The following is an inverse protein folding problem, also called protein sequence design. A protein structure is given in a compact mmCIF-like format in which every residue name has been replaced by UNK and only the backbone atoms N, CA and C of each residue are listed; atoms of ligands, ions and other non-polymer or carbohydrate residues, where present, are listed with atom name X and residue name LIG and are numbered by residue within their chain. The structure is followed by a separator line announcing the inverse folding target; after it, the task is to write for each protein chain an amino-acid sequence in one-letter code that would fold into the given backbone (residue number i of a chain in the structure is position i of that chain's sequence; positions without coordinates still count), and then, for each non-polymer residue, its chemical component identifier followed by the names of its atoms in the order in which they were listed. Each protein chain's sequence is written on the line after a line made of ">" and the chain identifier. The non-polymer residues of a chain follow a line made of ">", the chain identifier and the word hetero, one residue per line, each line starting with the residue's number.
data_IF_968246623472
#
_entry.id   IF_968246623472
#
_cell.length_a   1.000
_cell.length_b   1.000
_cell.length_c   1.000
_cell.angle_alpha   90.00
_cell.angle_beta   90.00
_cell.angle_gamma   90.00
#
_symmetry.space_group_name_H-M   'P 1'
#
loop_
_entity.id
_entity.type
_entity.pdbx_description
1 polymer ?
#
# COMPACT_ATOMS: atom_id res chain seq x y z
N UNK A 1 -37.39 23.85 14.10
CA UNK A 1 -37.13 22.94 13.42
C UNK A 1 -35.39 22.77 12.37
N UNK A 2 -34.79 24.02 13.18
CA UNK A 2 -33.49 24.74 12.46
C UNK A 2 -32.25 24.35 13.34
N UNK A 3 -31.99 23.76 14.16
CA UNK A 3 -30.82 22.89 15.15
C UNK A 3 -30.38 21.71 14.58
N UNK A 4 -31.56 20.83 14.65
CA UNK A 4 -31.25 19.45 13.82
C UNK A 4 -30.41 19.34 12.45
N UNK A 5 -31.21 20.22 11.71
CA UNK A 5 -30.54 20.20 10.49
C UNK A 5 -29.15 21.04 10.14
N UNK A 6 -28.87 21.72 11.13
CA UNK A 6 -27.15 22.40 11.14
C UNK A 6 -26.60 21.33 11.88
N UNK A 7 -27.03 20.49 12.88
CA UNK A 7 -25.89 19.43 13.17
C UNK A 7 -25.90 18.70 12.25
N UNK A 8 -26.30 18.15 11.82
CA UNK A 8 -26.56 16.91 10.48
C UNK A 8 -25.38 17.76 9.72
N UNK A 9 -25.68 18.69 8.86
CA UNK A 9 -24.60 19.31 7.98
C UNK A 9 -23.04 19.64 8.31
N UNK A 10 -23.55 20.33 9.56
CA UNK A 10 -21.78 20.36 10.38
C UNK A 10 -21.00 18.27 10.92
N UNK A 11 -21.75 17.72 10.80
CA UNK A 11 -21.70 16.22 11.01
C UNK A 11 -20.93 15.52 9.68
N UNK A 12 -21.67 16.13 8.43
CA UNK A 12 -21.42 15.47 7.32
C UNK A 12 -19.86 16.35 6.55
N UNK A 13 -19.66 17.31 7.34
CA UNK A 13 -18.42 18.14 6.36
C UNK A 13 -17.43 17.68 7.73
N UNK A 14 -17.84 17.48 8.65
CA UNK A 14 -16.80 17.21 9.37
C UNK A 14 -16.15 16.07 9.20
N UNK A 15 -16.93 14.69 9.03
CA UNK A 15 -16.33 13.10 8.74
C UNK A 15 -15.62 13.55 7.29
N UNK A 16 -16.34 14.18 6.55
CA UNK A 16 -15.32 14.73 5.31
C UNK A 16 -13.97 14.94 5.13
N UNK A 17 -13.24 15.45 6.66
CA UNK A 17 -12.35 15.69 6.89
C UNK A 17 -11.69 15.19 7.76
N UNK A 18 -12.42 14.01 8.38
CA UNK A 18 -12.15 13.02 9.02
C UNK A 18 -11.12 11.52 8.51
N UNK A 19 -10.12 11.00 9.67
CA UNK A 19 -9.89 9.86 9.37
C UNK A 19 -11.36 8.58 9.55
N UNK A 20 -12.35 8.72 9.70
CA UNK A 20 -13.44 7.99 9.58
C UNK A 20 -14.07 8.40 8.00
N UNK A 21 -13.64 9.39 7.42
CA UNK A 21 -14.46 9.40 5.75
C UNK A 21 -14.03 7.93 5.02
N UNK A 22 -12.97 7.35 5.16
CA UNK A 22 -12.81 6.07 4.27
C UNK A 22 -13.48 4.91 4.77
N UNK A 23 -13.48 4.69 5.96
CA UNK A 23 -14.55 3.64 6.81
C UNK A 23 -16.41 3.94 6.40
N UNK A 24 -16.60 4.96 6.55
CA UNK A 24 -18.02 5.35 6.24
C UNK A 24 -17.78 5.15 4.36
N UNK A 25 -17.47 5.52 3.77
CA UNK A 25 -17.21 5.08 2.41
C UNK A 25 -17.55 3.52 1.82
N UNK A 26 -16.41 2.86 2.92
CA UNK A 26 -16.04 1.81 2.57
C UNK A 26 -17.34 0.76 3.42
N UNK A 27 -17.67 1.21 4.64
CA UNK A 27 -19.16 0.48 4.57
C UNK A 27 -20.41 1.07 3.41
N UNK A 28 -20.44 1.96 3.85
CA UNK A 28 -21.51 2.01 2.72
C UNK A 28 -21.35 1.28 0.99
N UNK A 29 -20.33 1.85 0.52
CA UNK A 29 -20.26 0.67 -0.52
C UNK A 29 -20.56 -0.55 -0.19
N UNK A 30 -20.19 -1.21 0.62
CA UNK A 30 -20.56 -2.81 0.60
C UNK A 30 -21.46 -3.24 1.33
N UNK A 31 -22.29 -2.22 2.03
CA UNK A 31 -23.51 -3.15 2.06
C UNK A 31 -24.65 -2.71 1.38
N UNK A 32 -24.55 -1.41 0.38
CA UNK A 32 -25.14 -0.98 -0.76
C UNK A 32 -24.84 -1.53 -2.14
N UNK A 33 -23.65 -1.00 -2.30
CA UNK A 33 -23.43 -0.98 -3.73
C UNK A 33 -23.62 -2.56 -4.30
N UNK A 34 -23.42 -3.88 -3.52
CA UNK A 34 -23.84 -4.83 -3.66
C UNK A 34 -25.35 -4.87 -4.27
N UNK A 35 -25.94 -4.08 -4.08
CA UNK A 35 -27.57 -4.62 -4.52
C UNK A 35 -27.52 -3.80 -5.53
N UNK A 36 -26.86 -2.72 -5.77
CA UNK A 36 -26.61 -1.94 -7.41
C UNK A 36 -26.73 -2.21 -8.75
N UNK A 37 -27.47 -2.24 -9.65
CA UNK A 37 -26.98 -2.23 -11.13
C UNK A 37 -25.89 -1.21 -10.75
N UNK A 38 -24.72 -1.77 -12.20
CA UNK A 38 -23.48 -1.68 -12.83
C UNK A 38 -23.72 0.08 -13.10
N UNK A 39 -24.94 0.25 -13.83
CA UNK A 39 -25.23 2.14 -14.48
C UNK A 39 -25.69 2.40 -13.55
N UNK A 40 -25.93 2.35 -12.32
CA UNK A 40 -26.43 3.02 -10.74
C UNK A 40 -25.27 3.26 -9.98
N UNK A 41 -24.12 2.74 -10.01
CA UNK A 41 -22.65 2.87 -9.23
C UNK A 41 -22.56 4.15 -9.60
N UNK A 42 -22.20 4.87 -10.31
CA UNK A 42 -21.81 6.19 -10.69
C UNK A 42 -22.41 7.17 -10.43
N UNK A 43 -23.81 6.66 -10.09
CA UNK A 43 -24.97 7.85 -9.58
C UNK A 43 -24.39 7.97 -7.81
N UNK A 44 -24.23 6.85 -7.86
CA UNK A 44 -24.37 6.15 -6.18
C UNK A 44 -23.51 6.89 -5.80
N UNK A 45 -21.88 6.83 -6.15
CA UNK A 45 -21.01 7.60 -5.69
C UNK A 45 -20.74 8.56 -6.28
N UNK A 46 -22.00 9.58 -6.93
CA UNK A 46 -21.82 10.98 -7.16
C UNK A 46 -22.37 11.73 -5.52
N UNK A 47 -23.77 10.61 -5.55
CA UNK A 47 -24.39 11.08 -4.34
C UNK A 47 -23.65 11.25 -2.64
N UNK A 48 -22.94 9.72 -2.73
CA UNK A 48 -22.02 9.82 -1.12
C UNK A 48 -20.90 10.67 -1.36
N UNK A 49 -20.39 10.88 -2.12
CA UNK A 49 -19.49 12.39 -2.40
C UNK A 49 -20.00 13.60 -1.88
N UNK A 50 -21.16 13.92 -2.70
CA UNK A 50 -22.28 15.05 -2.33
C UNK A 50 -22.57 14.73 -0.72
N UNK A 51 -22.61 13.60 -0.10
CA UNK A 51 -23.44 13.42 1.09
C UNK A 51 -22.00 14.04 2.19
N UNK A 52 -20.85 13.29 1.65
CA UNK A 52 -19.76 13.72 2.59
C UNK A 52 -18.75 14.63 2.17
N UNK A 53 -19.40 16.21 1.93
CA UNK A 53 -19.00 17.49 1.60
C UNK A 53 -19.29 18.47 2.54
N UNK A 54 -19.01 19.94 2.12
CA UNK A 54 -19.99 21.08 2.81
C UNK A 54 -20.66 21.46 1.50
N UNK A 55 -21.22 20.35 1.02
CA UNK A 55 -22.39 20.72 0.24
C UNK A 55 -23.10 20.68 0.85
N UNK A 56 -24.57 21.15 0.21
CA UNK A 56 -26.27 21.05 0.89
C UNK A 56 -26.43 20.03 0.55
N UNK A 57 -26.83 19.16 1.40
CA UNK A 57 -27.89 18.19 1.55
C UNK A 57 -29.47 18.11 0.98
N UNK A 58 -29.63 18.31 0.09
CA UNK A 58 -31.41 18.54 -0.24
C UNK A 58 -32.23 17.10 0.17
N UNK A 59 -33.77 17.60 0.32
CA UNK A 59 -34.66 16.63 0.25
C UNK A 59 -34.60 15.72 -1.19
N UNK A 60 -34.12 16.86 -2.67
CA UNK A 60 -33.81 15.97 -3.74
C UNK A 60 -32.95 14.63 -3.57
N UNK A 61 -31.63 15.43 -3.74
CA UNK A 61 -30.76 14.26 -2.84
C UNK A 61 -30.91 13.42 -2.18
N UNK A 62 -31.31 13.36 -0.94
CA UNK A 62 -31.93 12.24 -0.33
C UNK A 62 -33.04 11.56 -1.02
N UNK A 63 -33.65 11.70 -1.51
CA UNK A 63 -35.03 10.58 -2.81
C UNK A 63 -34.18 10.45 -3.71
N UNK A 64 -33.37 11.04 -4.00
CA UNK A 64 -32.51 9.92 -5.43
C UNK A 64 -31.75 9.05 -5.03
N UNK A 65 -30.87 9.12 -3.49
CA UNK A 65 -30.45 8.21 -2.92
C UNK A 65 -31.54 7.30 -2.56
N UNK A 66 -32.88 7.33 -2.57
CA UNK A 66 -33.66 6.79 -1.58
C UNK A 66 -34.02 5.46 -2.77
N UNK A 67 -34.21 6.14 -3.50
CA UNK A 67 -34.59 6.00 -5.36
C UNK A 67 -33.92 4.50 -5.74
N UNK A 68 -32.42 5.02 -5.80
CA UNK A 68 -31.49 4.07 -6.53
C UNK A 68 -31.54 2.94 -5.33
N UNK A 69 -30.97 3.06 -4.15
CA UNK A 69 -31.34 2.17 -2.94
C UNK A 69 -32.98 0.95 -3.48
N UNK A 70 -34.06 1.32 -3.46
CA UNK A 70 -35.04 0.84 -3.56
C UNK A 70 -35.91 0.72 -2.29
N UNK A 71 -36.52 -0.43 -2.15
CA UNK A 71 -37.09 -0.70 -0.61
C UNK A 71 -36.75 -1.65 -0.11
N UNK A 72 -36.73 -1.62 0.65
CA UNK A 72 -36.40 -2.80 2.06
C UNK A 72 -36.79 -2.44 3.07
N UNK A 73 -35.87 -3.20 4.63
CA UNK A 73 -36.25 -3.34 5.69
C UNK A 73 -34.95 -3.52 6.29
N UNK A 74 -34.87 -2.65 7.59
CA UNK A 74 -33.59 -3.14 8.27
C UNK A 74 -32.83 -1.26 8.35
N UNK A 75 -32.67 -1.22 9.74
CA UNK A 75 -31.72 0.33 10.43
C UNK A 75 -30.56 -0.40 11.24
N UNK A 76 -29.08 -0.28 10.62
CA UNK A 76 -28.31 0.11 10.59
C UNK A 76 -27.58 1.25 11.52
N UNK A 77 -26.70 0.86 12.60
CA UNK A 77 -26.10 2.43 13.36
C UNK A 77 -24.35 1.47 13.43
N UNK A 78 -23.44 2.16 12.67
CA UNK A 78 -22.10 2.04 13.05
C UNK A 78 -21.66 3.05 13.78
N UNK A 79 -20.69 2.96 14.79
CA UNK A 79 -19.82 3.68 15.23
C UNK A 79 -18.09 3.90 14.69
N UNK A 80 -18.15 4.95 14.47
CA UNK A 80 -16.78 5.46 13.19
C UNK A 80 -15.36 5.90 14.61
N UNK A 81 -14.64 6.12 13.97
CA UNK A 81 -13.50 6.28 14.43
C UNK A 81 -13.67 7.98 14.51
N UNK A 82 -12.96 8.57 15.67
CA UNK A 82 -13.62 9.94 16.01
C UNK A 82 -14.45 10.53 16.49
N UNK A 83 -15.94 9.78 16.91
CA UNK A 83 -17.13 9.41 18.13
C UNK A 83 -17.79 9.83 16.88
N UNK A 84 -17.78 9.63 15.78
CA UNK A 84 -18.56 9.81 14.59
C UNK A 84 -19.60 8.15 14.73
N UNK A 85 -21.12 8.88 14.55
CA UNK A 85 -21.83 7.67 14.10
C UNK A 85 -22.56 7.67 12.76
N UNK A 86 -22.93 6.96 12.14
CA UNK A 86 -23.27 6.50 10.82
C UNK A 86 -23.99 5.80 10.90
N UNK A 87 -25.68 6.19 10.14
CA UNK A 87 -26.51 5.57 10.36
C UNK A 87 -27.06 5.65 9.30
N UNK A 88 -27.47 4.50 8.77
CA UNK A 88 -28.33 4.22 7.42
C UNK A 88 -29.66 3.12 7.41
N UNK A 89 -30.28 3.17 6.62
CA UNK A 89 -31.76 1.69 6.37
C UNK A 89 -32.98 2.37 5.95
N UNK A 90 -33.32 1.42 6.32
CA UNK A 90 -35.28 2.38 5.52
C UNK A 90 -36.30 2.82 7.30
N UNK A 91 -36.64 3.51 6.80
CA UNK A 91 -37.67 4.36 7.53
C UNK A 91 -38.80 4.83 7.00
N UNK A 92 -39.90 4.44 7.04
CA UNK A 92 -41.32 4.82 6.21
C UNK A 92 -41.32 3.56 5.24
N UNK A 93 -40.69 2.90 4.52
CA UNK A 93 -40.03 2.20 3.12
C UNK A 93 -39.59 3.16 2.49
N UNK A 94 -38.39 4.18 2.81
CA UNK A 94 -37.61 5.05 2.26
C UNK A 94 -36.12 4.96 3.00
N UNK A 95 -35.13 4.81 1.79
CA UNK A 95 -33.44 4.98 2.71
C UNK A 95 -33.45 5.98 2.72
N UNK A 96 -32.87 5.93 4.11
CA UNK A 96 -32.33 7.10 5.00
C UNK A 96 -30.89 6.76 5.12
N UNK A 97 -30.08 7.87 5.04
CA UNK A 97 -28.43 7.89 5.77
C UNK A 97 -28.32 9.32 6.48
N UNK A 98 -27.87 8.65 7.89
CA UNK A 98 -27.11 9.98 8.44
C UNK A 98 -26.11 10.02 9.20
N UNK A 99 -25.57 10.90 9.55
CA UNK A 99 -24.34 10.94 10.41
C UNK A 99 -24.60 11.64 12.01
N UNK A 100 -23.89 11.68 12.76
CA UNK A 100 -23.72 12.36 14.10
C UNK A 100 -22.86 12.27 14.85
N UNK A 101 -22.44 13.22 15.67
CA UNK A 101 -21.14 13.18 16.29
C UNK A 101 -20.32 14.49 16.55
N UNK A 102 -19.94 15.11 17.24
CA UNK A 102 -19.31 16.48 17.72
C UNK A 102 -17.83 15.76 17.93
N UNK A 103 -16.75 16.93 17.28
CA UNK A 103 -15.57 16.83 17.53
C UNK A 103 -15.03 17.58 19.06
N UNK A 104 -15.50 16.42 19.87
CA UNK A 104 -14.72 17.12 21.01
C UNK A 104 -13.29 16.76 21.12
N UNK A 105 -12.52 17.59 21.11
CA UNK A 105 -11.15 18.04 20.78
C UNK A 105 -10.40 17.15 21.72
N UNK A 106 -11.25 16.75 23.42
CA UNK A 106 -10.30 16.91 24.70
C UNK A 106 -10.67 15.61 25.36
N UNK A 107 -11.48 14.63 24.20
CA UNK A 107 -11.46 12.85 25.02
C UNK A 107 -10.18 12.18 24.67
N UNK A 108 -9.48 11.94 25.37
CA UNK A 108 -8.02 11.15 25.16
C UNK A 108 -8.73 9.78 24.84
N UNK A 109 -8.71 9.45 23.23
CA UNK A 109 -9.25 7.91 22.19
C UNK A 109 -8.66 7.32 23.33
N UNK A 110 -9.50 6.16 22.73
CA UNK A 110 -8.33 4.65 22.91
C UNK A 110 -6.88 4.69 22.73
N UNK A 111 -6.45 5.19 21.58
CA UNK A 111 -5.48 5.57 21.19
C UNK A 111 -4.38 6.12 22.00
N UNK A 112 -4.93 7.18 22.81
CA UNK A 112 -4.33 7.71 23.65
C UNK A 112 -3.57 6.83 25.19
N UNK A 113 -4.56 6.56 25.55
CA UNK A 113 -4.19 4.92 26.41
C UNK A 113 -3.37 3.78 25.81
N UNK A 114 -3.31 3.11 24.73
CA UNK A 114 -2.40 2.38 24.21
C UNK A 114 -1.26 2.34 23.69
N UNK A 115 -1.23 3.60 23.29
CA UNK A 115 0.51 4.72 22.90
C UNK A 115 1.16 5.04 23.64
N UNK A 116 0.57 5.62 24.79
CA UNK A 116 1.19 6.04 26.12
C UNK A 116 1.18 4.23 27.00
N UNK A 117 0.62 2.92 26.39
CA UNK A 117 0.73 2.00 27.41
C UNK A 117 2.58 1.34 27.44
N UNK A 118 2.64 0.64 28.32
CA UNK A 118 3.85 -0.90 28.40
C UNK A 118 4.52 -1.44 27.08
N UNK A 119 3.18 -1.91 26.22
CA UNK A 119 3.56 -2.23 24.92
C UNK A 119 3.87 -1.95 23.40
N UNK A 120 5.27 -2.02 23.02
CA UNK A 120 5.53 -1.39 22.35
C UNK A 120 5.69 -2.09 20.59
N UNK A 121 5.09 -1.44 19.90
CA UNK A 121 5.55 -2.68 18.35
C UNK A 121 7.26 -2.01 17.92
N UNK A 122 7.55 -3.07 17.50
CA UNK A 122 9.05 -3.06 16.42
C UNK A 122 8.83 -3.76 15.11
N UNK A 123 9.23 -2.95 14.32
CA UNK A 123 9.62 -3.73 12.85
C UNK A 123 10.79 -4.53 13.14
N UNK A 124 10.49 -6.03 12.45
CA UNK A 124 10.91 -7.24 12.66
C UNK A 124 11.88 -7.35 10.73
N UNK A 125 13.03 -7.40 11.14
CA UNK A 125 13.42 -7.90 9.48
C UNK A 125 13.07 -8.58 8.13
N UNK A 126 11.65 -9.20 9.01
CA UNK A 126 10.99 -9.75 8.27
C UNK A 126 9.24 -9.20 7.94
N UNK A 127 8.88 -8.28 7.38
CA UNK A 127 7.93 -7.49 6.48
C UNK A 127 6.61 -8.05 6.56
N UNK A 128 6.51 -8.91 7.30
CA UNK A 128 5.00 -9.78 7.76
C UNK A 128 5.35 -10.17 9.08
N UNK A 129 5.82 -9.82 10.20
CA UNK A 129 6.33 -9.68 11.41
C UNK A 129 6.77 -8.51 12.27
N UNK A 130 5.86 -8.16 12.93
CA UNK A 130 6.00 -7.22 14.14
C UNK A 130 6.12 -7.89 15.57
N UNK A 131 7.02 -7.27 15.70
CA UNK A 131 7.98 -7.73 17.66
C UNK A 131 6.80 -6.75 18.24
N UNK A 132 6.34 -6.97 18.91
CA UNK A 132 5.48 -6.38 20.37
C UNK A 132 6.77 -6.59 21.50
N UNK A 133 7.10 -5.42 21.98
CA UNK A 133 7.92 -5.34 23.32
C UNK A 133 7.31 -5.09 24.26
N UNK A 134 6.99 -5.92 25.29
CA UNK A 134 6.06 -6.12 26.78
C UNK A 134 7.05 -5.48 28.30
N UNK A 135 8.14 -5.54 27.92
CA UNK A 135 8.81 -5.21 28.78
C UNK A 135 9.11 -6.62 30.14
N UNK A 136 9.89 -6.71 30.59
CA UNK A 136 10.74 -7.94 31.27
C UNK A 136 11.82 -8.20 31.51
N UNK A 137 11.98 -9.22 32.11
CA UNK A 137 13.68 -10.47 31.86
C UNK A 137 13.17 -11.16 30.54
N UNK A 138 14.86 -11.04 29.46
CA UNK A 138 14.33 -12.03 28.48
C UNK A 138 14.87 -13.29 28.86
N UNK A 139 13.72 -13.69 28.06
CA UNK A 139 13.93 -15.27 28.12
C UNK A 139 13.79 -16.16 26.41
N UNK A 140 14.43 -17.03 26.34
CA UNK A 140 13.79 -17.51 25.19
C UNK A 140 12.91 -18.13 24.80
N UNK A 141 12.61 -17.44 23.20
CA UNK A 141 10.91 -17.58 22.34
C UNK A 141 10.76 -18.81 22.50
N UNK A 142 9.64 -19.76 22.36
CA UNK A 142 8.84 -20.40 21.42
C UNK A 142 8.15 -19.94 20.61
N UNK A 143 8.25 -20.81 19.63
CA UNK A 143 7.51 -20.35 18.12
C UNK A 143 6.38 -21.41 18.15
N UNK A 144 5.32 -20.83 17.75
CA UNK A 144 3.40 -21.58 17.12
C UNK A 144 3.21 -21.37 15.78
N UNK A 145 3.17 -22.25 14.96
CA UNK A 145 2.37 -22.16 13.95
C UNK A 145 1.04 -22.55 13.83
N UNK A 146 0.59 -21.81 12.40
CA UNK A 146 -0.75 -21.91 12.13
C UNK A 146 -1.04 -23.77 11.93
N UNK A 147 -1.61 -24.38 12.06
CA UNK A 147 -2.13 -25.64 11.64
C UNK A 147 -1.29 -26.99 12.63
N UNK A 148 -0.35 -26.59 13.21
CA UNK A 148 0.94 -27.39 14.48
C UNK A 148 -0.32 -27.66 15.40
N UNK A 149 -0.18 -29.00 16.24
CA UNK A 149 -1.04 -29.09 17.48
C UNK A 149 -1.27 -27.77 18.06
N UNK A 150 -2.52 -27.98 18.49
CA UNK A 150 -2.84 -26.67 19.56
C UNK A 150 -2.00 -26.28 20.76
N UNK A 151 -1.28 -25.43 20.50
CA UNK A 151 -0.45 -25.14 21.87
C UNK A 151 -1.08 -24.44 22.85
N UNK A 152 -0.64 -25.04 24.11
CA UNK A 152 -1.03 -25.08 25.51
C UNK A 152 -2.08 -23.64 26.18
N UNK A 153 -1.05 -22.31 25.23
CA UNK A 153 -0.87 -21.25 25.62
C UNK A 153 -2.00 -20.63 25.40
N UNK A 154 -3.51 -19.95 25.98
CA UNK A 154 -4.44 -19.47 25.96
C UNK A 154 -3.98 -18.32 24.97
N UNK A 155 -3.20 -17.68 25.46
CA UNK A 155 -2.79 -16.50 24.52
C UNK A 155 -2.38 -16.40 23.28
N UNK A 156 -1.83 -17.72 23.07
CA UNK A 156 -1.37 -18.06 21.59
C UNK A 156 -2.68 -18.39 20.47
N UNK A 157 -3.74 -18.91 20.95
CA UNK A 157 -4.62 -19.75 20.73
C UNK A 157 -6.11 -18.25 20.31
N UNK A 158 -5.46 -17.55 20.98
CA UNK A 158 -6.83 -15.82 20.92
C UNK A 158 -5.97 -15.48 19.90
N UNK A 159 -4.57 -15.35 19.54
CA UNK A 159 -3.99 -14.92 18.53
C UNK A 159 -4.18 -15.51 17.27
N UNK A 160 -4.36 -16.54 17.17
CA UNK A 160 -4.74 -17.54 15.91
C UNK A 160 -6.10 -17.74 15.66
N UNK A 161 -7.06 -17.56 16.54
CA UNK A 161 -8.18 -16.20 16.19
C UNK A 161 -8.30 -15.93 15.48
N UNK A 162 -7.78 -14.85 15.19
CA UNK A 162 -7.43 -14.21 14.18
C UNK A 162 -7.07 -14.55 12.86
N UNK A 163 -7.70 -15.38 12.38
CA UNK A 163 -7.43 -15.87 10.81
C UNK A 163 -6.28 -15.71 9.86
N UNK A 164 -5.79 -14.36 9.80
CA UNK A 164 -4.69 -14.17 8.93
C UNK A 164 -3.73 -14.17 9.54
N UNK A 165 -3.32 -14.41 10.96
CA UNK A 165 -2.04 -14.44 12.08
C UNK A 165 -1.68 -15.80 11.57
N UNK A 166 -0.29 -16.05 10.97
CA UNK A 166 0.21 -17.61 9.90
C UNK A 166 1.06 -17.63 11.41
N UNK A 167 1.80 -16.98 12.28
CA UNK A 167 2.60 -17.40 13.54
C UNK A 167 2.97 -16.25 14.75
N UNK A 168 3.20 -17.29 15.88
CA UNK A 168 3.34 -16.15 17.03
C UNK A 168 5.15 -16.97 17.64
N UNK A 169 5.56 -16.32 18.04
CA UNK A 169 6.67 -16.86 18.89
C UNK A 169 6.30 -15.60 20.29
N UNK A 170 6.64 -16.30 21.68
CA UNK A 170 6.36 -15.72 22.70
C UNK A 170 7.77 -15.62 23.67
N UNK A 171 8.23 -14.63 23.83
CA UNK A 171 9.59 -14.59 24.83
C UNK A 171 9.62 -13.58 26.08
N UNK A 172 10.57 -14.06 27.01
CA UNK A 172 9.95 -13.66 28.08
C UNK A 172 9.38 -11.75 28.31
N UNK A 173 10.14 -10.98 26.86
CA UNK A 173 9.90 -9.78 26.78
C UNK A 173 9.79 -9.05 26.12
N UNK A 174 8.88 -10.03 24.92
CA UNK A 174 8.32 -9.47 23.91
C UNK A 174 7.39 -10.88 23.00
N UNK A 175 6.70 -10.30 22.12
CA UNK A 175 6.18 -11.03 21.47
C UNK A 175 6.22 -10.89 20.03
N UNK A 176 6.17 -11.93 18.82
CA UNK A 176 6.64 -11.77 17.90
C UNK A 176 5.13 -12.23 16.86
N UNK A 177 4.41 -11.35 16.20
CA UNK A 177 2.98 -12.18 15.41
C UNK A 177 3.46 -12.00 13.86
N UNK A 178 2.98 -13.27 13.19
CA UNK A 178 3.77 -12.94 11.89
C UNK A 178 2.23 -13.26 10.80
N UNK A 179 1.73 -12.55 9.56
CA UNK A 179 0.60 -12.58 9.06
C UNK A 179 0.74 -13.07 7.84
N UNK A 180 -0.42 -13.31 7.25
CA UNK A 180 -1.05 -13.95 6.15
C UNK A 180 -0.14 -13.11 4.74
N UNK A 181 0.18 -13.54 3.67
CA UNK A 181 0.26 -12.75 2.59
C UNK A 181 -0.65 -11.86 2.35
N UNK A 182 -2.26 -11.74 2.60
CA UNK A 182 -2.83 -11.60 2.29
C UNK A 182 -3.15 -10.38 2.88
N UNK A 183 -2.84 -10.04 3.85
CA UNK A 183 -3.02 -9.35 5.47
C UNK A 183 -2.19 -8.11 5.54
N UNK A 184 -2.12 -6.86 5.37
CA UNK A 184 -1.40 -5.74 5.77
C UNK A 184 -1.14 -5.51 7.30
N UNK A 185 -0.05 -5.16 7.98
CA UNK A 185 0.30 -4.70 8.96
C UNK A 185 -0.60 -3.11 9.48
N UNK A 186 -0.56 -2.41 8.38
CA UNK A 186 -2.03 -1.23 8.24
C UNK A 186 -2.88 -1.75 9.21
N UNK A 187 -3.79 -2.44 8.51
CA UNK A 187 -5.20 -2.36 8.97
C UNK A 187 -5.36 -3.49 9.68
N UNK A 188 -4.16 -4.29 10.61
CA UNK A 188 -3.77 -5.22 11.68
C UNK A 188 -3.64 -4.29 12.87
N UNK A 189 -2.34 -3.80 12.83
CA UNK A 189 -1.67 -2.95 14.05
C UNK A 189 -2.30 -2.83 14.87
N UNK A 190 -3.45 -2.07 14.61
CA UNK A 190 -4.02 -1.63 15.84
C UNK A 190 -4.96 -2.85 16.75
N UNK A 191 -5.92 -3.56 15.89
CA UNK A 191 -6.10 -4.59 16.48
C UNK A 191 -5.41 -5.96 16.91
N UNK A 192 -4.22 -5.83 16.33
CA UNK A 192 -3.12 -6.73 16.73
C UNK A 192 -2.81 -6.00 17.70
N UNK A 193 -2.34 -5.29 17.91
CA UNK A 193 -1.89 -4.22 19.36
C UNK A 193 -2.61 -4.33 20.16
N UNK A 194 -3.86 -4.05 20.01
CA UNK A 194 -4.92 -4.39 21.51
C UNK A 194 -5.06 -5.56 22.06
N UNK A 195 -5.28 -6.31 20.73
CA UNK A 195 -5.27 -7.66 21.52
C UNK A 195 -3.91 -8.47 22.37
N UNK A 196 -2.40 -7.71 21.68
CA UNK A 196 -1.22 -8.33 22.15
C UNK A 196 -1.44 -7.53 23.85
N UNK A 197 -1.39 -6.13 23.72
CA UNK A 197 -2.18 -5.89 25.28
C UNK A 197 -2.62 -6.29 26.06
N UNK A 198 -4.11 -6.37 25.55
CA UNK A 198 -4.67 -7.46 26.43
C UNK A 198 -4.46 -8.49 27.11
N UNK A 199 -3.86 -9.21 26.16
CA UNK A 199 -2.94 -10.40 26.49
C UNK A 199 -2.14 -10.67 27.26
N UNK A 200 -1.08 -9.69 27.39
CA UNK A 200 0.62 -9.58 27.69
C UNK A 200 0.72 -8.72 29.03
N UNK A 201 -0.25 -7.72 28.75
CA UNK A 201 0.09 -6.43 30.22
C UNK A 201 -0.27 -7.09 31.57
N UNK A 202 0.79 -7.04 32.18
CA UNK A 202 1.26 -6.77 33.54
C UNK A 202 2.44 -6.05 34.15
N UNK A 203 2.21 -4.97 34.64
CA UNK A 203 2.67 -4.17 35.31
C UNK A 203 3.33 -2.79 34.44
N UNK A 204 3.75 -1.19 35.33
CA UNK A 204 3.26 -0.28 34.95
C UNK A 204 5.10 0.73 34.51
N UNK A 205 4.61 1.50 33.60
CA UNK A 205 5.40 2.80 33.43
C UNK A 205 6.80 2.77 33.95
N UNK A 206 7.67 2.91 33.41
CA UNK A 206 8.55 4.61 33.18
C UNK A 206 9.89 4.39 32.12
N UNK A 207 9.53 5.41 31.15
CA UNK A 207 10.83 5.80 30.09
C UNK A 207 10.30 6.46 29.19
N UNK A 208 11.66 7.79 29.04
CA UNK A 208 11.13 9.10 28.59
C UNK A 208 11.09 8.97 27.16
N UNK A 209 9.92 9.98 26.73
CA UNK A 209 10.34 11.25 25.58
C UNK A 209 9.33 10.36 24.38
N UNK A 210 8.19 10.32 24.20
CA UNK A 210 6.85 10.22 23.25
C UNK A 210 7.56 10.68 21.79
N UNK A 211 7.70 9.35 20.96
CA UNK A 211 7.29 9.98 19.49
C UNK A 211 6.39 9.65 19.06
N UNK A 212 6.02 10.68 18.25
CA UNK A 212 3.97 10.86 18.01
C UNK A 212 3.99 10.10 16.89
N UNK A 213 2.41 9.56 16.92
CA UNK A 213 1.57 9.11 15.93
C UNK A 213 2.16 9.24 14.48
N UNK A 214 2.15 10.90 14.35
CA UNK A 214 2.96 11.42 13.07
C UNK A 214 3.56 11.00 12.89
N UNK A 215 4.58 10.56 13.67
CA UNK A 215 6.54 10.94 13.35
C UNK A 215 6.66 8.71 13.00
N UNK A 216 5.72 8.35 13.86
CA UNK A 216 6.19 6.73 13.23
C UNK A 216 5.22 6.49 12.06
N UNK A 217 3.75 7.55 11.85
CA UNK A 217 3.53 6.91 10.54
C UNK A 217 3.74 8.28 9.61
N UNK A 218 4.59 8.94 9.49
CA UNK A 218 5.77 9.66 8.92
C UNK A 218 6.99 8.90 8.51
N UNK A 219 7.61 8.19 9.43
CA UNK A 219 8.81 6.74 8.92
C UNK A 219 8.07 5.42 8.83
N UNK A 220 6.99 4.79 8.82
CA UNK A 220 6.23 3.91 8.31
C UNK A 220 5.88 4.47 6.85
N UNK A 221 5.25 5.34 6.84
CA UNK A 221 4.89 5.80 5.31
C UNK A 221 5.96 6.37 4.85
N UNK A 222 7.19 6.91 4.83
CA UNK A 222 8.02 7.24 4.59
C UNK A 222 9.09 5.40 3.81
N UNK A 223 8.60 4.10 4.45
CA UNK A 223 8.76 3.49 4.12
C UNK A 223 8.24 2.16 3.22
N UNK A 224 7.14 2.96 2.88
CA UNK A 224 5.86 2.23 1.88
C UNK A 224 5.71 3.35 0.91
N UNK A 225 6.80 3.53 -0.34
CA UNK A 225 6.51 3.60 -1.66
C UNK A 225 5.13 2.97 -2.06
N UNK A 226 3.92 3.20 -2.11
CA UNK A 226 3.06 2.39 -2.52
C UNK A 226 3.26 2.77 -4.45
N UNK A 227 3.66 1.81 -5.16
CA UNK A 227 3.58 1.43 -6.82
C UNK A 227 3.26 2.18 -7.09
N UNK A 228 1.91 1.95 -7.13
CA UNK A 228 0.52 2.91 -7.50
C UNK A 228 0.70 4.60 -7.71
N UNK A 229 1.46 5.20 -6.55
CA UNK A 229 1.72 6.64 -6.96
C UNK A 229 2.81 6.90 -7.36
N UNK A 230 3.67 6.01 -7.36
CA UNK A 230 5.00 6.69 -8.21
C UNK A 230 4.87 7.15 -9.81
N UNK A 231 3.79 6.12 -10.39
CA UNK A 231 3.89 6.41 -11.14
C UNK A 231 3.36 7.61 -12.30
N UNK A 232 2.67 8.35 -10.75
CA UNK A 232 2.06 9.85 -11.46
C UNK A 232 2.83 11.06 -11.03
N UNK A 233 4.87 10.60 -10.17
CA UNK A 233 5.49 11.72 -10.15
C UNK A 233 5.86 11.90 -11.03
N UNK A 234 6.30 13.67 -10.90
CA UNK A 234 7.19 14.25 -12.63
C UNK A 234 8.77 13.97 -11.90
N UNK A 235 9.79 13.30 -12.61
CA UNK A 235 10.93 12.91 -12.59
C UNK A 235 11.58 14.38 -12.30
N UNK A 236 10.90 15.39 -13.17
CA UNK A 236 11.89 16.74 -13.15
C UNK A 236 11.19 17.40 -11.72
N UNK A 237 10.46 17.03 -10.95
CA UNK A 237 10.11 18.17 -9.65
C UNK A 237 11.01 16.88 -8.97
N UNK A 238 12.10 18.52 -8.22
CA UNK A 238 12.70 17.99 -6.88
C UNK A 238 12.75 16.96 -5.82
N UNK A 239 11.18 17.35 -5.31
CA UNK A 239 10.91 16.29 -4.22
C UNK A 239 10.56 15.43 -4.59
N UNK A 240 9.64 15.12 -6.06
CA UNK A 240 9.31 13.72 -6.61
C UNK A 240 10.42 12.94 -7.27
N UNK A 241 11.62 13.38 -7.24
CA UNK A 241 12.33 12.84 -7.87
C UNK A 241 13.57 12.18 -6.35
N UNK A 242 13.23 12.70 -5.55
CA UNK A 242 14.39 12.23 -4.64
C UNK A 242 13.14 11.16 -4.00
N UNK A 243 11.86 11.10 -3.75
CA UNK A 243 11.17 9.87 -3.42
C UNK A 243 11.32 8.66 -4.79
N UNK A 244 11.61 8.75 -6.33
CA UNK A 244 11.74 8.13 -7.03
C UNK A 244 13.26 7.68 -7.02
N UNK A 245 14.09 8.51 -6.74
CA UNK A 245 15.84 7.88 -6.49
C UNK A 245 15.53 6.56 -5.29
N UNK A 246 14.37 7.26 -4.05
CA UNK A 246 14.78 6.09 -2.85
C UNK A 246 14.17 4.97 -3.49
N UNK A 247 12.80 4.92 -4.15
CA UNK A 247 12.22 3.97 -4.80
C UNK A 247 13.26 2.85 -5.63
N UNK A 248 14.22 3.25 -5.94
CA UNK A 248 15.18 2.38 -6.95
C UNK A 248 15.89 1.61 -5.90
N UNK A 249 15.99 1.33 -5.16
CA UNK A 249 16.39 0.59 -3.65
C UNK A 249 15.13 0.06 -2.92
N UNK A 250 14.12 -0.09 -3.12
CA UNK A 250 12.97 -0.76 -2.66
C UNK A 250 12.95 -2.30 -2.51
N UNK A 251 12.82 -2.93 -1.61
CA UNK A 251 12.40 -4.22 -1.61
C UNK A 251 10.87 -4.68 -2.20
N UNK A 252 10.42 -4.08 -3.18
CA UNK A 252 9.02 -4.78 -3.50
C UNK A 252 10.06 -4.60 -5.07
N UNK A 253 10.51 -5.34 -5.80
CA UNK A 253 10.54 -5.23 -7.64
C UNK A 253 9.45 -4.39 -8.11
N UNK A 254 8.46 -4.50 -7.95
CA UNK A 254 7.39 -3.56 -8.45
C UNK A 254 7.74 -2.29 -8.65
N UNK A 255 7.72 -2.05 -7.06
CA UNK A 255 7.95 -0.33 -7.18
C UNK A 255 9.53 -0.15 -7.48
N UNK A 256 10.27 -0.68 -7.64
CA UNK A 256 11.63 -0.30 -8.15
C UNK A 256 11.37 -0.05 -10.08
N UNK A 257 10.80 -1.15 -10.77
CA UNK A 257 10.82 -0.73 -11.88
C UNK A 257 9.97 0.18 -12.23
N UNK A 258 8.61 0.10 -11.66
CA UNK A 258 7.95 1.77 -11.30
C UNK A 258 8.74 3.19 -11.49
N UNK A 259 10.28 2.90 -10.44
CA UNK A 259 10.95 4.15 -10.15
C UNK A 259 11.92 4.04 -11.22
N UNK A 260 12.24 3.10 -11.65
CA UNK A 260 13.11 2.92 -13.49
C UNK A 260 12.15 3.69 -14.34
N UNK A 261 10.98 3.12 -14.44
CA UNK A 261 10.25 3.66 -16.24
C UNK A 261 10.34 4.96 -15.90
N UNK A 262 9.66 5.77 -14.77
CA UNK A 262 9.71 7.38 -14.32
C UNK A 262 10.61 8.27 -14.19
N UNK A 263 11.70 7.77 -13.42
CA UNK A 263 12.90 8.47 -14.13
C UNK A 263 13.30 8.20 -15.48
N UNK A 264 13.30 7.56 -16.34
CA UNK A 264 13.80 7.25 -17.53
C UNK A 264 12.93 8.72 -18.53
N UNK A 265 11.89 8.90 -17.79
CA UNK A 265 11.12 10.01 -18.72
C UNK A 265 11.59 11.41 -18.40
N UNK A 266 12.20 11.52 -17.08
CA UNK A 266 13.43 12.73 -16.97
C UNK A 266 13.82 13.45 -18.19
N UNK A 267 13.46 14.55 -18.42
CA UNK A 267 14.35 15.76 -19.15
C UNK A 267 15.92 15.91 -18.86
N UNK A 268 16.40 15.23 -17.69
CA UNK A 268 18.01 15.74 -17.61
C UNK A 268 18.55 13.62 -18.23
N UNK A 269 19.21 13.84 -18.65
CA UNK A 269 19.74 12.64 -19.41
C UNK A 269 20.36 12.06 -18.07
N UNK A 270 21.61 12.66 -17.59
CA UNK A 270 21.99 12.04 -16.25
C UNK A 270 21.26 11.24 -15.44
N UNK A 271 20.01 11.62 -15.03
CA UNK A 271 19.17 11.42 -14.32
C UNK A 271 18.64 9.71 -15.00
N UNK A 272 17.88 9.94 -16.21
CA UNK A 272 17.84 9.11 -17.11
C UNK A 272 18.77 7.86 -17.22
N UNK A 273 20.28 8.06 -17.68
CA UNK A 273 21.38 7.55 -17.69
C UNK A 273 21.66 6.84 -16.39
N UNK A 274 21.71 7.63 -14.90
CA UNK A 274 21.76 6.46 -13.61
C UNK A 274 20.75 5.39 -13.45
N UNK A 275 19.64 5.77 -13.63
CA UNK A 275 18.17 4.79 -13.51
C UNK A 275 18.14 3.69 -14.03
N UNK A 276 18.47 3.75 -15.56
CA UNK A 276 18.70 2.99 -16.29
C UNK A 276 20.09 2.23 -15.87
N UNK A 277 20.87 2.35 -15.77
CA UNK A 277 21.91 1.51 -15.62
C UNK A 277 21.76 0.76 -14.03
N UNK A 278 21.30 1.78 -13.19
CA UNK A 278 21.14 0.88 -12.07
C UNK A 278 19.84 -0.64 -12.35
N UNK A 279 18.77 0.09 -13.03
CA UNK A 279 17.60 -0.93 -13.21
C UNK A 279 18.58 -1.98 -13.98
N UNK A 280 18.83 -1.90 -14.97
CA UNK A 280 19.62 -2.93 -15.73
C UNK A 280 20.75 -3.54 -14.91
N UNK A 281 21.21 -3.56 -13.75
CA UNK A 281 21.88 -4.13 -12.52
C UNK A 281 20.92 -4.99 -11.70
N UNK A 282 19.81 -5.48 -11.87
CA UNK A 282 18.77 -5.36 -10.87
C UNK A 282 18.86 -7.13 -10.79
N UNK A 283 18.33 -7.46 -9.81
CA UNK A 283 18.65 -8.76 -9.75
C UNK A 283 16.99 -9.74 -10.07
N UNK A 284 16.12 -8.42 -10.29
CA UNK A 284 14.39 -8.45 -10.89
C UNK A 284 14.43 -8.42 -12.08
N UNK A 285 14.29 -9.57 -12.98
CA UNK A 285 14.26 -9.69 -13.95
C UNK A 285 13.15 -9.08 -14.75
N UNK A 286 12.06 -8.00 -13.96
CA UNK A 286 11.18 -7.27 -14.66
C UNK A 286 11.35 -6.06 -14.36
N UNK A 287 12.77 -5.80 -13.14
CA UNK A 287 13.26 -4.20 -13.69
C UNK A 287 14.23 -4.24 -14.43
N UNK A 288 15.25 -5.69 -14.50
CA UNK A 288 16.07 -5.76 -15.84
C UNK A 288 15.49 -5.16 -17.54
N UNK A 289 14.61 -6.03 -17.42
CA UNK A 289 13.81 -5.89 -18.51
C UNK A 289 13.17 -4.47 -19.14
N UNK A 290 12.79 -3.64 -17.77
CA UNK A 290 12.25 -2.12 -17.91
C UNK A 290 13.49 -1.20 -18.19
N UNK A 291 14.20 -1.25 -17.59
CA UNK A 291 15.83 -0.47 -18.08
C UNK A 291 16.00 -0.58 -19.52
N UNK A 292 16.27 -2.24 -20.12
CA UNK A 292 16.42 -2.06 -21.27
C UNK A 292 15.94 -1.87 -22.49
N UNK A 293 14.23 -1.57 -22.31
CA UNK A 293 13.29 -1.11 -22.95
C UNK A 293 13.36 0.70 -22.79
N UNK A 294 13.28 0.87 -21.45
CA UNK A 294 13.36 2.30 -21.44
C UNK A 294 15.20 3.11 -21.84
N UNK A 295 16.20 2.42 -22.12
CA UNK A 295 17.19 2.44 -22.55
C UNK A 295 17.35 2.96 -24.04
N UNK A 296 16.40 1.56 -24.50
CA UNK A 296 16.47 1.41 -26.35
C UNK A 296 15.39 2.94 -26.41
N UNK A 297 14.43 2.98 -26.28
CA UNK A 297 13.49 4.30 -25.98
C UNK A 297 14.54 5.58 -25.97
N UNK A 298 15.11 6.10 -25.27
CA UNK A 298 15.57 7.03 -25.03
C UNK A 298 16.97 7.79 -26.19
N UNK A 299 16.95 6.69 -27.00
CA UNK A 299 18.20 6.91 -27.94
C UNK A 299 19.15 7.67 -27.64
N UNK A 300 19.62 6.99 -26.07
CA UNK A 300 21.01 8.10 -25.59
C UNK A 300 22.09 7.03 -26.11
N UNK A 301 23.16 7.34 -27.07
CA UNK A 301 24.28 6.37 -27.16
C UNK A 301 25.29 6.45 -25.99
N UNK A 302 25.30 6.75 -24.87
CA UNK A 302 25.72 6.98 -24.04
C UNK A 302 25.77 5.83 -22.91
N UNK A 303 24.71 5.44 -23.42
CA UNK A 303 23.98 3.66 -22.78
C UNK A 303 23.99 2.28 -23.50
N UNK A 304 25.05 2.65 -24.74
CA UNK A 304 25.97 1.41 -25.24
C UNK A 304 26.60 0.20 -24.14
N UNK A 305 27.07 0.57 -23.18
CA UNK A 305 27.84 0.02 -22.05
C UNK A 305 26.81 -1.28 -21.77
N UNK A 306 25.37 -0.55 -21.61
CA UNK A 306 24.28 -0.80 -20.85
C UNK A 306 23.81 -2.22 -22.12
N UNK A 307 23.89 -1.69 -22.82
CA UNK A 307 23.16 -3.07 -23.80
C UNK A 307 24.46 -4.25 -24.37
N UNK A 308 25.54 -3.99 -23.82
CA UNK A 308 27.23 -4.80 -24.10
C UNK A 308 27.36 -5.49 -22.89
N UNK A 309 26.52 -4.70 -21.94
CA UNK A 309 27.05 -5.55 -20.56
C UNK A 309 25.35 -6.57 -20.77
N UNK A 310 24.16 -6.42 -21.27
CA UNK A 310 23.10 -6.81 -20.63
C UNK A 310 23.08 -8.45 -22.30
N UNK A 311 23.89 -8.47 -23.05
CA UNK A 311 23.97 -9.16 -23.69
C UNK A 311 24.59 -10.60 -23.10
N UNK A 312 25.00 -10.68 -21.85
CA UNK A 312 25.19 -11.84 -21.39
C UNK A 312 24.27 -12.12 -19.79
N UNK A 313 22.80 -11.39 -19.99
CA UNK A 313 21.83 -11.35 -19.58
C UNK A 313 21.27 -12.85 -19.58
N UNK A 314 21.01 -13.89 -18.41
CA UNK A 314 20.22 -15.27 -18.24
C UNK A 314 18.53 -15.19 -18.77
N UNK A 315 17.86 -14.28 -19.53
CA UNK A 315 16.76 -13.52 -19.77
C UNK A 315 17.34 -13.15 -21.36
N UNK A 316 16.71 -14.15 -22.02
CA UNK A 316 16.76 -14.38 -23.51
C UNK A 316 16.41 -12.95 -24.16
N UNK A 317 15.18 -12.82 -23.71
CA UNK A 317 14.30 -11.01 -24.18
C UNK A 317 15.08 -9.85 -23.86
N UNK A 318 16.04 -10.19 -22.95
CA UNK A 318 16.89 -8.68 -22.71
C UNK A 318 17.81 -8.80 -23.31
N UNK A 319 18.80 -9.99 -23.88
CA UNK A 319 19.84 -10.57 -24.71
C UNK A 319 19.44 -10.00 -26.49
N UNK A 320 17.72 -10.17 -26.59
CA UNK A 320 17.66 -10.24 -27.96
C UNK A 320 17.44 -8.32 -27.65
N UNK A 321 16.42 -7.77 -27.11
CA UNK A 321 16.17 -6.47 -26.95
C UNK A 321 18.01 -5.66 -27.06
N UNK A 322 18.85 -6.31 -26.03
CA UNK A 322 20.04 -5.27 -26.56
C UNK A 322 20.70 -5.28 -27.35
N UNK A 323 20.52 -6.46 -28.38
CA UNK A 323 21.18 -7.08 -29.38
C UNK A 323 20.69 -6.59 -30.67
N UNK A 324 19.66 -5.92 -30.32
CA UNK A 324 18.98 -4.99 -31.21
C UNK A 324 19.22 -3.70 -31.02
N UNK A 325 19.04 -3.07 -29.86
CA UNK A 325 19.82 -1.85 -29.63
C UNK A 325 20.49 -1.21 -30.32
N UNK A 326 21.87 -2.36 -30.03
CA UNK A 326 23.35 -2.01 -30.43
C UNK A 326 23.25 -1.76 -31.95
N UNK A 327 22.58 -2.72 -32.56
CA UNK A 327 22.10 -2.36 -34.35
C UNK A 327 21.44 -1.18 -34.53
N UNK A 328 20.34 -0.89 -33.47
CA UNK A 328 19.83 0.28 -33.95
C UNK A 328 21.19 1.42 -33.40
N UNK A 329 21.76 1.66 -32.65
CA UNK A 329 23.03 2.37 -31.89
C UNK A 329 24.09 2.75 -33.04
N UNK A 330 23.59 1.70 -34.32
CA UNK A 330 24.78 1.39 -35.09
C UNK A 330 26.53 0.94 -34.88
N UNK A 331 26.22 0.34 -33.35
CA UNK A 331 27.34 -0.26 -32.90
C UNK A 331 27.63 -1.16 -34.42
N UNK A 332 29.61 -1.60 -34.44
CA UNK A 332 30.00 -1.93 -35.49
C UNK A 332 31.15 -3.06 -34.85
N UNK A 333 31.15 -3.46 -33.70
CA UNK A 333 31.96 -4.54 -33.18
C UNK A 333 31.51 -6.36 -33.59
N UNK A 334 31.96 -6.21 -34.84
CA UNK A 334 31.27 -7.82 -35.54
C UNK A 334 31.67 -8.53 -34.61
N UNK A 335 32.60 -9.06 -33.77
CA UNK A 335 33.46 -10.33 -32.75
C UNK A 335 32.07 -9.90 -31.79
N UNK A 336 31.42 -9.16 -31.35
CA UNK A 336 30.12 -8.80 -30.30
C UNK A 336 28.97 -9.62 -30.70
N UNK A 337 28.65 -9.73 -32.04
CA UNK A 337 27.29 -10.11 -32.75
C UNK A 337 27.63 -11.64 -33.70
N UNK A 338 28.89 -12.07 -33.74
CA UNK A 338 29.05 -13.14 -34.32
C UNK A 338 29.28 -14.42 -32.89
N UNK A 339 29.94 -13.88 -31.88
CA UNK A 339 29.48 -14.70 -30.82
C UNK A 339 27.92 -15.25 -30.10
N UNK A 340 26.93 -14.43 -30.43
CA UNK A 340 25.60 -14.40 -30.35
C UNK A 340 24.72 -15.15 -31.46
N UNK A 341 25.72 -15.62 -32.62
CA UNK A 341 25.24 -16.71 -33.58
C UNK A 341 24.91 -18.36 -32.85
N UNK A 342 25.52 -18.61 -31.54
CA UNK A 342 25.36 -19.23 -31.12
C UNK A 342 24.62 -19.40 -29.85
N UNK A 343 24.09 -17.75 -29.40
CA UNK A 343 22.63 -18.09 -28.41
C UNK A 343 22.30 -19.30 -28.40
N UNK A 344 21.37 -19.79 -27.13
CA UNK A 344 20.31 -20.73 -27.08
C UNK A 344 18.95 -20.10 -27.94
N UNK A 345 18.70 -18.84 -27.63
CA UNK A 345 17.00 -18.18 -28.21
C UNK A 345 17.41 -17.88 -29.86
N UNK A 346 16.44 -18.05 -30.27
CA UNK A 346 16.39 -18.08 -31.57
C UNK A 346 16.64 -16.86 -32.04
N UNK A 347 15.39 -15.62 -31.63
CA UNK A 347 15.58 -14.29 -31.95
C UNK A 347 16.65 -13.87 -31.71
N UNK A 348 17.57 -14.32 -30.69
CA UNK A 348 18.47 -13.51 -30.38
C UNK A 348 19.52 -13.58 -31.63
N UNK A 349 19.59 -14.94 -32.46
CA UNK A 349 20.47 -15.49 -33.18
C UNK A 349 20.17 -14.39 -34.43
N UNK A 350 18.73 -14.48 -34.80
CA UNK A 350 18.52 -13.55 -36.31
C UNK A 350 18.47 -12.44 -35.95
N UNK A 351 18.28 -11.49 -34.89
CA UNK A 351 19.03 -10.23 -34.90
C UNK A 351 20.77 -9.94 -34.87
N UNK A 352 21.27 -11.05 -34.15
CA UNK A 352 22.61 -11.11 -34.82
C UNK A 352 23.27 -11.24 -35.94
N UNK A 353 22.49 -12.59 -36.79
CA UNK A 353 22.90 -12.45 -38.24
C UNK A 353 22.67 -10.91 -39.18
N UNK A 354 21.39 -10.00 -38.49
CA UNK A 354 20.93 -9.26 -39.09
C UNK A 354 22.14 -8.38 -39.18
N UNK A 355 22.46 -7.89 -37.82
CA UNK A 355 23.38 -6.84 -37.43
C UNK A 355 24.80 -7.37 -38.38
N UNK A 356 25.26 -8.60 -38.52
CA UNK A 356 26.29 -8.82 -39.52
C UNK A 356 26.02 -9.04 -41.25
N UNK A 357 25.13 -8.83 -41.57
CA UNK A 357 25.00 -8.49 -43.27
C UNK A 357 24.54 -6.90 -43.81
N UNK A 358 24.63 -6.38 -42.75
CA UNK A 358 24.77 -4.30 -42.53
C UNK A 358 26.24 -4.33 -42.85
#
# INVERSE_FOLDING_TARGET
>A
MTRHQGAHAQARAAIATSPAYPQALQHLTTEIATGLEFSELAVFKTLLKKFFSSEDWTDEDAAALADLVGHGEGQWRHELDAGFILEHGFVEGRYRLSVSGEVDASSPSIFDRVFAGPIRPEATPHPRKVKFVLGGEPRPGIWYKAGEPTPDDERVQRLFAEGDVTDVMVAGDFVTVGLARSSSWEDRLELLLALVAELFEHQPETGPVAQTRDEMLDEAGRLRLVAEELHLLDPDDAKARGRLQEALSANDARTRRIAVAVLAQSTDRSIVGESIRKGAADESKIVRRTAIDSGADSDDADLVDVFLNALNDPDAWIRWKATRSLREFEYHDKAVFERLLDDEDFQVRMEAETALRR
#
